data_IF_502954543636
#
_entry.id   IF_502954543636
#
_cell.length_a   1.000
_cell.length_b   1.000
_cell.length_c   1.000
_cell.angle_alpha   90.00
_cell.angle_beta   90.00
_cell.angle_gamma   90.00
#
_symmetry.space_group_name_H-M   'P 1'
#
loop_
_entity.id
_entity.type
_entity.pdbx_description
1 polymer ?
#
# COMPACT_ATOMS: atom_id res chain seq x y z
N UNK A 1 -7.89 -17.90 15.67
CA UNK A 1 -7.34 -17.97 14.18
C UNK A 1 -6.03 -17.64 14.29
N UNK A 2 -5.64 -16.75 14.89
CA UNK A 2 -4.12 -16.50 15.00
C UNK A 2 -3.27 -17.87 15.86
N UNK A 3 -3.79 -18.44 16.57
CA UNK A 3 -3.34 -19.86 17.46
C UNK A 3 -3.04 -20.99 16.25
N UNK A 4 -3.84 -21.08 15.76
CA UNK A 4 -4.11 -21.84 14.37
C UNK A 4 -2.84 -21.48 13.55
N UNK A 5 -2.84 -20.54 13.26
CA UNK A 5 -1.47 -19.47 11.96
C UNK A 5 -0.23 -19.81 12.43
N UNK A 6 -0.40 -19.70 14.05
CA UNK A 6 1.35 -19.75 14.58
C UNK A 6 1.31 -21.57 14.94
N UNK A 7 0.30 -22.01 15.28
CA UNK A 7 0.71 -23.55 15.05
C UNK A 7 0.90 -24.25 13.59
N UNK A 8 1.25 -23.65 12.47
CA UNK A 8 1.24 -23.86 11.31
C UNK A 8 2.40 -22.77 10.93
N UNK A 9 3.13 -22.48 11.96
CA UNK A 9 4.46 -21.81 11.91
C UNK A 9 4.28 -20.87 11.27
N UNK A 10 3.50 -20.28 10.85
CA UNK A 10 2.93 -18.75 10.42
C UNK A 10 3.90 -17.60 11.22
N UNK A 11 4.65 -16.69 10.66
CA UNK A 11 5.11 -15.68 11.59
C UNK A 11 4.64 -14.41 11.11
N UNK A 12 4.56 -14.26 9.44
CA UNK A 12 3.96 -13.03 9.17
C UNK A 12 2.61 -13.42 8.17
N UNK A 13 1.62 -12.67 9.13
CA UNK A 13 -0.32 -12.38 8.79
C UNK A 13 0.00 -11.47 7.84
N UNK A 14 -0.53 -11.65 6.38
CA UNK A 14 -1.43 -10.38 5.55
C UNK A 14 -2.82 -10.72 5.67
N UNK A 15 -3.33 -9.74 5.84
CA UNK A 15 -5.03 -9.67 5.27
C UNK A 15 -5.49 -8.87 4.19
N UNK A 16 -6.66 -9.19 3.52
CA UNK A 16 -7.43 -8.24 2.96
C UNK A 16 -7.81 -7.40 3.44
N UNK A 17 -8.25 -6.27 2.35
CA UNK A 17 -8.76 -4.64 2.61
C UNK A 17 -10.14 -4.91 2.81
N UNK A 18 -10.68 -5.94 3.40
CA UNK A 18 -12.46 -6.26 3.60
C UNK A 18 -12.89 -7.29 4.60
N UNK A 19 -14.19 -7.33 5.01
CA UNK A 19 -13.93 -7.03 6.09
C UNK A 19 -15.38 -8.84 5.81
N UNK A 20 -15.15 -10.26 6.60
CA UNK A 20 -15.91 -11.00 6.54
C UNK A 20 -17.52 -10.43 6.98
N UNK A 21 -18.75 -10.88 6.08
CA UNK A 21 -18.50 -11.95 4.96
C UNK A 21 -18.63 -11.51 3.44
N UNK A 22 -17.79 -9.84 3.74
CA UNK A 22 -18.16 -9.24 2.43
C UNK A 22 -16.90 -8.85 1.55
N UNK A 23 -16.39 -10.22 0.82
CA UNK A 23 -15.37 -9.56 0.03
C UNK A 23 -14.69 -8.99 -1.18
N UNK A 24 -15.98 -8.03 -1.58
CA UNK A 24 -15.92 -8.05 -2.82
C UNK A 24 -15.74 -6.64 -2.40
N UNK A 25 -16.29 -5.93 -1.69
CA UNK A 25 -16.32 -4.52 -0.91
C UNK A 25 -15.30 -4.01 0.08
N UNK A 26 -14.17 -3.31 -0.34
CA UNK A 26 -13.30 -2.93 0.43
C UNK A 26 -13.73 -1.91 1.42
N UNK A 27 -13.37 -1.87 2.74
CA UNK A 27 -13.25 -1.02 3.77
C UNK A 27 -11.93 -0.60 4.60
N UNK A 28 -11.19 -0.46 3.57
CA UNK A 28 -10.08 0.68 4.18
C UNK A 28 -9.41 0.45 2.29
N UNK A 29 -9.01 2.07 2.49
CA UNK A 29 -7.93 2.14 1.15
C UNK A 29 -6.59 1.64 2.02
N UNK A 30 -5.43 1.36 1.42
CA UNK A 30 -3.88 0.59 1.66
C UNK A 30 -3.10 1.80 0.96
N UNK A 31 -2.76 2.68 1.86
CA UNK A 31 -1.42 3.42 0.70
C UNK A 31 -0.21 2.78 1.50
N UNK A 32 1.01 2.40 0.18
CA UNK A 32 1.99 1.64 0.76
C UNK A 32 3.11 3.22 0.21
N UNK A 33 3.86 3.50 1.02
CA UNK A 33 4.85 4.21 0.65
C UNK A 33 6.20 3.56 0.80
N UNK A 34 6.96 2.85 -0.58
CA UNK A 34 7.61 2.13 -0.94
C UNK A 34 9.31 3.26 -1.13
N UNK A 35 9.78 3.22 -0.67
CA UNK A 35 10.88 3.80 -0.73
C UNK A 35 12.23 3.29 -2.02
N UNK A 36 11.97 4.40 -2.67
CA UNK A 36 13.27 3.19 -4.09
C UNK A 36 14.73 3.48 -3.36
N UNK A 37 15.62 2.70 -4.13
CA UNK A 37 16.79 2.69 -3.90
C UNK A 37 16.97 4.36 -3.73
N UNK A 38 18.36 4.69 -3.13
CA UNK A 38 19.04 6.04 -2.71
C UNK A 38 17.93 6.60 -1.55
N UNK A 39 16.33 6.67 -1.37
CA UNK A 39 15.73 7.28 -0.33
C UNK A 39 15.70 6.51 0.75
N UNK A 40 15.31 7.49 1.80
CA UNK A 40 15.55 6.88 3.29
C UNK A 40 14.08 6.51 4.42
N UNK A 41 14.66 5.77 5.16
CA UNK A 41 12.92 6.33 5.95
C UNK A 41 12.76 7.55 6.39
N UNK A 42 13.48 8.45 6.72
CA UNK A 42 13.06 9.68 7.02
C UNK A 42 12.67 10.63 5.99
N UNK A 43 13.06 10.36 3.94
CA UNK A 43 12.08 10.94 3.11
C UNK A 43 10.87 9.96 3.61
N UNK A 44 10.69 8.76 3.24
CA UNK A 44 9.17 8.42 3.58
C UNK A 44 8.53 9.21 4.70
N UNK A 45 9.37 8.91 6.11
CA UNK A 45 8.25 10.32 7.16
C UNK A 45 7.83 11.41 6.31
N UNK A 46 9.04 12.05 5.44
CA UNK A 46 8.50 13.53 5.26
C UNK A 46 7.62 13.63 4.51
N UNK A 47 7.53 12.51 3.10
CA UNK A 47 6.16 12.57 2.56
C UNK A 47 4.30 12.13 3.10
N UNK A 48 4.95 11.49 4.14
CA UNK A 48 3.96 11.00 4.91
C UNK A 48 3.19 12.15 5.82
N UNK A 49 4.04 12.98 6.48
CA UNK A 49 3.83 13.69 7.27
C UNK A 49 3.25 15.31 6.99
N UNK A 50 4.32 15.47 5.52
CA UNK A 50 4.36 16.96 5.05
C UNK A 50 3.30 17.11 3.79
N UNK A 51 3.14 15.55 2.93
CA UNK A 51 2.55 15.73 1.71
C UNK A 51 0.86 14.77 2.03
N UNK A 52 1.48 13.39 2.39
CA UNK A 52 -0.37 12.84 2.56
C UNK A 52 -0.75 12.84 3.83
N UNK A 53 -0.63 13.06 4.99
CA UNK A 53 -1.51 13.52 5.87
C UNK A 53 -1.99 14.88 5.29
N UNK A 54 -1.60 16.02 5.28
CA UNK A 54 -2.38 17.17 4.82
C UNK A 54 -3.45 17.03 3.96
N UNK A 55 -3.31 15.83 2.75
CA UNK A 55 -3.82 15.48 1.44
C UNK A 55 -5.05 15.39 1.88
N UNK A 56 -5.49 13.91 3.02
CA UNK A 56 -5.85 13.49 3.37
C UNK A 56 -6.91 13.86 4.45
N UNK A 57 -6.23 15.30 4.98
CA UNK A 57 -7.05 15.92 5.51
C UNK A 57 -7.95 16.89 4.87
N UNK A 58 -7.34 17.75 3.84
CA UNK A 58 -8.38 18.29 3.20
C UNK A 58 -9.70 17.52 2.19
N UNK A 59 -9.23 16.44 1.80
CA UNK A 59 -10.34 15.71 1.85
C UNK A 59 -11.03 15.23 2.82
N UNK A 60 -10.81 15.17 3.64
CA UNK A 60 -11.81 14.91 4.74
C UNK A 60 -11.96 13.23 5.20
N UNK A 61 -10.73 13.07 5.07
CA UNK A 61 -9.94 11.63 5.27
C UNK A 61 -9.04 11.63 6.70
N UNK A 62 -9.47 10.44 7.73
CA UNK A 62 -8.72 10.20 8.61
C UNK A 62 -7.69 8.95 7.89
N UNK A 63 -6.48 9.19 8.44
CA UNK A 63 -4.88 8.31 7.79
C UNK A 63 -4.74 7.71 9.26
N UNK A 64 -4.58 6.20 9.13
CA UNK A 64 -3.96 5.41 10.03
C UNK A 64 -2.61 4.63 9.82
N UNK A 65 -1.39 5.67 10.02
CA UNK A 65 -0.36 4.92 9.57
C UNK A 65 0.38 4.04 10.42
N UNK A 66 1.46 3.30 10.11
CA UNK A 66 1.96 2.12 10.84
C UNK A 66 3.21 2.15 9.79
N UNK A 67 4.59 1.39 10.32
CA UNK A 67 6.16 1.65 9.98
C UNK A 67 5.16 -0.12 9.22
N UNK A 68 5.90 -0.11 7.82
CA UNK A 68 5.98 -1.79 7.13
C UNK A 68 6.29 -2.67 8.00
N UNK A 69 7.39 -2.44 8.93
CA UNK A 69 8.33 -3.18 9.54
C UNK A 69 9.67 -3.73 8.09
N UNK A 70 9.52 -3.14 7.50
CA UNK A 70 10.70 -2.73 6.23
C UNK A 70 11.19 -1.58 6.41
N UNK A 71 11.29 -1.07 5.08
CA UNK A 71 11.98 0.30 5.00
C UNK A 71 10.85 1.58 4.79
N UNK A 72 9.17 0.93 4.90
CA UNK A 72 8.48 2.04 4.31
C UNK A 72 7.23 2.35 5.00
N UNK A 73 6.05 3.10 5.12
CA UNK A 73 5.12 3.18 5.97
C UNK A 73 3.93 3.49 4.78
N UNK A 74 2.95 2.50 5.89
CA UNK A 74 1.63 2.27 5.54
C UNK A 74 0.66 3.17 6.26
N UNK A 75 -0.22 3.49 5.11
CA UNK A 75 -0.91 4.25 5.55
C UNK A 75 -2.62 3.59 5.59
N UNK A 76 -3.39 3.12 6.19
CA UNK A 76 -4.71 2.90 6.15
C UNK A 76 -5.64 4.02 6.29
N UNK A 77 -6.76 3.73 5.38
CA UNK A 77 -7.83 4.72 5.18
C UNK A 77 -9.06 4.52 5.87
N UNK A 78 -9.75 3.81 6.42
CA UNK A 78 -10.98 3.15 6.52
C UNK A 78 -12.46 4.13 5.46
N UNK A 79 -12.96 3.20 5.11
CA UNK A 79 -13.96 3.84 4.00
C UNK A 79 -15.69 2.75 4.17
N UNK A 80 -16.51 3.09 3.57
CA UNK A 80 -17.50 2.75 3.92
C UNK A 80 -17.44 1.33 2.96
N UNK A 81 -17.72 0.09 3.14
CA UNK A 81 -18.05 -0.66 2.31
C UNK A 81 -18.77 -0.83 0.83
N UNK A 82 -18.87 -0.09 0.13
CA UNK A 82 -20.05 0.41 -0.79
C UNK A 82 -19.48 -0.19 -2.73
N UNK A 83 -17.76 0.59 -2.27
CA UNK A 83 -17.32 0.14 -4.07
C UNK A 83 -16.33 -0.83 -4.05
N UNK A 84 -16.34 -1.17 -5.43
CA UNK A 84 -15.15 -2.77 -5.48
C UNK A 84 -13.84 -2.15 -5.23
N UNK A 85 -13.37 -3.43 -5.99
CA UNK A 85 -11.80 -2.95 -5.39
C UNK A 85 -11.21 -2.30 -6.82
N UNK A 86 -12.15 -2.23 -8.17
CA UNK A 86 -11.47 -1.12 -9.37
C UNK A 86 -11.53 -0.20 -9.13
N UNK A 87 -12.51 0.44 -8.64
CA UNK A 87 -13.14 1.95 -7.80
C UNK A 87 -12.05 2.31 -6.88
N UNK A 88 -11.89 1.65 -5.91
CA UNK A 88 -10.90 1.69 -4.67
C UNK A 88 -9.61 1.80 -5.14
N UNK A 89 -9.20 1.25 -6.25
CA UNK A 89 -8.04 1.15 -6.34
C UNK A 89 -7.68 1.87 -7.46
N UNK A 90 -8.50 2.89 -8.53
CA UNK A 90 -8.84 4.56 -9.02
C UNK A 90 -8.57 5.44 -7.96
N UNK A 91 -9.60 5.09 -7.07
CA UNK A 91 -9.27 6.35 -6.29
C UNK A 91 -8.18 6.51 -5.28
N UNK A 92 -7.34 5.09 -5.18
CA UNK A 92 -5.93 5.37 -4.59
C UNK A 92 -5.03 5.84 -5.18
N UNK A 93 -5.43 5.75 -7.12
CA UNK A 93 -4.16 6.28 -8.09
C UNK A 93 -4.45 7.97 -7.99
N UNK A 94 -5.88 8.46 -8.57
CA UNK A 94 -6.07 9.84 -8.48
C UNK A 94 -5.78 10.87 -6.96
N UNK A 95 -5.62 9.91 -6.06
CA UNK A 95 -5.06 10.43 -4.66
C UNK A 95 -3.58 10.45 -4.47
N UNK A 96 -2.90 9.49 -5.00
CA UNK A 96 -1.17 9.31 -5.58
C UNK A 96 -1.05 10.22 -6.40
N UNK A 97 -1.67 10.41 -7.83
CA UNK A 97 -1.32 11.57 -8.86
C UNK A 97 -1.18 12.78 -8.33
N UNK A 98 -2.19 13.00 -7.37
CA UNK A 98 -2.29 14.44 -6.64
C UNK A 98 -1.19 14.63 -5.51
N UNK A 99 -0.90 13.86 -4.62
CA UNK A 99 0.37 13.79 -4.04
C UNK A 99 1.52 14.11 -5.02
N UNK A 100 1.55 13.02 -5.91
CA UNK A 100 2.71 13.76 -6.86
C UNK A 100 2.72 14.64 -7.71
N UNK A 101 1.93 15.10 -7.64
CA UNK A 101 1.62 16.58 -8.55
C UNK A 101 2.36 17.87 -7.23
N UNK A 102 2.08 17.42 -6.19
CA UNK A 102 2.65 18.43 -4.82
C UNK A 102 3.90 18.39 -4.83
N UNK A 103 4.35 17.20 -4.63
CA UNK A 103 6.06 16.99 -4.75
C UNK A 103 6.77 15.62 -5.70
N UNK A 104 6.43 16.47 -6.66
CA UNK A 104 7.18 15.56 -7.77
C UNK A 104 8.93 15.33 -7.72
N UNK A 105 9.22 15.93 -7.07
CA UNK A 105 11.13 15.58 -6.69
C UNK A 105 11.20 14.57 -5.40
N UNK A 106 9.86 14.12 -5.22
CA UNK A 106 9.73 13.32 -3.45
C UNK A 106 9.27 12.03 -4.05
N UNK A 107 7.70 12.24 -4.52
CA UNK A 107 7.18 11.34 -4.58
C UNK A 107 7.16 10.75 -6.50
N UNK A 108 6.41 9.55 -6.82
CA UNK A 108 6.23 9.07 -8.25
C UNK A 108 5.51 8.06 -7.94
N UNK A 109 4.70 7.88 -9.05
CA UNK A 109 3.83 6.83 -9.50
C UNK A 109 3.59 6.23 -10.54
N UNK A 110 5.22 6.41 -11.17
CA UNK A 110 5.82 5.83 -12.20
C UNK A 110 5.31 4.29 -11.86
N UNK A 111 4.89 3.67 -13.13
CA UNK A 111 4.68 2.07 -13.51
C UNK A 111 5.66 1.46 -13.63
N UNK A 112 6.48 1.88 -14.45
CA UNK A 112 7.72 1.44 -14.31
C UNK A 112 8.69 1.45 -13.10
N UNK A 113 9.65 0.72 -12.85
CA UNK A 113 10.54 0.90 -11.99
C UNK A 113 11.81 1.21 -12.16
N UNK A 114 12.08 1.57 -13.76
CA UNK A 114 13.39 2.60 -14.10
C UNK A 114 12.76 4.13 -13.81
N UNK A 115 11.97 4.31 -13.71
CA UNK A 115 11.23 5.81 -14.06
C UNK A 115 11.32 6.36 -12.48
N UNK A 116 11.10 5.56 -11.44
CA UNK A 116 10.60 5.89 -10.37
C UNK A 116 11.90 6.98 -9.81
N UNK A 117 13.36 6.55 -10.34
CA UNK A 117 14.11 7.32 -9.48
C UNK A 117 14.71 7.09 -8.03
N UNK A 118 15.10 8.17 -7.52
CA UNK A 118 15.29 8.12 -6.04
C UNK A 118 13.69 8.90 -5.15
N UNK A 119 13.02 8.67 -5.34
CA UNK A 119 11.33 9.11 -5.41
C UNK A 119 10.84 7.58 -4.45
N UNK A 120 9.55 8.32 -3.58
CA UNK A 120 9.00 7.05 -2.78
C UNK A 120 7.64 6.73 -3.90
N UNK A 121 7.83 6.16 -4.06
CA UNK A 121 6.34 5.32 -5.04
C UNK A 121 5.41 4.55 -4.17
N UNK A 122 4.44 5.73 -4.84
CA UNK A 122 3.27 5.03 -3.92
C UNK A 122 2.14 3.82 -4.53
N UNK A 123 2.71 2.81 -3.80
CA UNK A 123 1.84 1.36 -4.60
C UNK A 123 0.25 1.44 -4.18
N UNK A 124 -0.15 1.87 -5.47
CA UNK A 124 -1.68 1.74 -5.35
C UNK A 124 -2.19 0.32 -5.63
N UNK A 125 -1.51 -0.74 -5.91
CA UNK A 125 -1.71 -2.00 -6.30
C UNK A 125 -2.16 -2.53 -4.72
N UNK A 126 -1.17 -2.13 -3.45
CA UNK A 126 -2.25 -3.16 -2.76
C UNK A 126 -3.40 -2.85 -2.91
N UNK A 127 -4.38 -1.96 -3.32
CA UNK A 127 -5.42 -1.91 -3.43
C UNK A 127 -6.29 -3.16 -4.34
N UNK A 128 -5.73 -3.63 -5.10
CA UNK A 128 -5.77 -4.71 -6.34
C UNK A 128 -6.58 -5.91 -5.36
N UNK A 129 -7.88 -6.78 -5.71
CA UNK A 129 -8.44 -7.51 -5.20
C UNK A 129 -7.13 -8.54 -4.76
N UNK A 130 -6.48 -8.85 -5.64
CA UNK A 130 -5.44 -10.36 -5.33
C UNK A 130 -4.52 -10.20 -4.10
N UNK A 131 -4.53 -8.47 -3.83
CA UNK A 131 -3.28 -7.82 -2.81
C UNK A 131 -4.01 -8.39 -1.61
N UNK A 132 -2.84 -8.34 -0.37
CA UNK A 132 -2.83 -8.62 1.03
C UNK A 132 -1.25 -7.82 1.41
N UNK A 133 -1.60 -7.15 2.50
CA UNK A 133 -0.61 -6.14 3.20
C UNK A 133 -0.60 -6.96 4.29
N UNK A 134 1.04 -6.93 4.98
CA UNK A 134 1.69 -6.98 6.17
C UNK A 134 -0.25 -6.23 7.57
N UNK A 135 -0.58 -7.16 8.44
CA UNK A 135 -1.46 -6.79 9.06
C UNK A 135 -0.86 -6.10 10.22
N UNK A 136 -1.70 -5.05 10.90
CA UNK A 136 -1.24 -4.13 11.92
C UNK A 136 -0.94 -5.09 12.61
N UNK A 137 0.42 -5.36 13.49
CA UNK A 137 0.86 -6.22 14.72
C UNK A 137 1.99 -7.20 14.05
N UNK A 138 1.52 -7.32 12.47
CA UNK A 138 2.86 -8.85 12.09
C UNK A 138 4.19 -8.43 11.98
N UNK A 139 4.53 -9.90 12.88
CA UNK A 139 5.91 -9.52 12.67
C UNK A 139 6.37 -9.88 11.10
N UNK A 140 7.70 -8.85 10.86
CA UNK A 140 8.34 -9.45 9.41
C UNK A 140 9.74 -9.67 9.25
N UNK A 141 9.52 -10.20 8.30
CA UNK A 141 10.90 -11.00 8.36
C UNK A 141 12.15 -10.21 8.31
N UNK A 142 13.09 -10.05 9.33
CA UNK A 142 14.02 -9.04 9.64
C UNK A 142 15.29 -10.00 10.45
N UNK A 143 16.19 -9.90 10.61
CA UNK A 143 17.25 -10.23 11.82
C UNK A 143 16.96 -9.74 12.99
N UNK A 144 16.37 -8.54 13.03
CA UNK A 144 15.89 -8.21 14.81
C UNK A 144 14.00 -8.71 15.19
N UNK A 145 13.37 -9.16 13.72
CA UNK A 145 12.11 -9.52 14.12
C UNK A 145 10.99 -8.12 14.09
N UNK A 146 11.31 -7.07 13.42
CA UNK A 146 10.47 -5.91 13.05
C UNK A 146 9.39 -6.32 13.37
N UNK A 147 8.70 -5.36 13.46
CA UNK A 147 6.75 -5.32 13.42
C UNK A 147 6.37 -4.58 12.70
N UNK A 148 5.25 -5.04 11.94
CA UNK A 148 4.58 -3.86 11.56
C UNK A 148 3.52 -2.95 12.55
N UNK A 149 3.94 -1.97 12.58
CA UNK A 149 3.54 -1.61 14.39
C UNK A 149 2.72 -0.13 13.84
N UNK A 150 1.40 0.03 14.60
CA UNK A 150 0.93 1.08 14.37
C UNK A 150 0.86 2.50 15.31
N UNK A 151 1.22 3.11 14.97
CA UNK A 151 1.73 4.55 15.52
C UNK A 151 0.22 5.74 14.99
N UNK A 152 0.43 7.07 15.89
CA UNK A 152 0.05 8.17 15.33
C UNK A 152 1.04 9.09 14.50
N UNK A 153 0.39 9.75 14.41
CA UNK A 153 1.31 10.82 13.70
C UNK A 153 1.99 11.30 13.90
N UNK A 154 1.95 11.56 15.15
CA UNK A 154 2.71 12.55 16.30
C UNK A 154 4.03 11.32 16.29
N UNK A 155 3.55 10.48 16.59
CA UNK A 155 5.01 9.18 16.90
C UNK A 155 5.19 8.89 15.70
N UNK A 156 4.94 8.79 14.35
CA UNK A 156 5.77 8.74 12.94
C UNK A 156 6.67 10.04 13.03
N UNK A 157 6.83 10.73 13.66
CA UNK A 157 8.05 12.00 13.53
C UNK A 157 9.29 11.32 14.37
N UNK A 158 9.07 10.47 15.03
CA UNK A 158 9.87 9.98 16.15
C UNK A 158 10.66 8.99 16.18
N UNK A 159 9.65 8.10 15.14
CA UNK A 159 9.43 6.43 15.46
C UNK A 159 10.28 6.03 14.68
N UNK A 160 12.20 5.24 15.36
CA UNK A 160 12.60 4.15 14.78
C UNK A 160 11.96 3.26 14.32
N UNK A 161 11.93 2.52 12.76
CA UNK A 161 11.94 1.27 12.86
C UNK A 161 12.59 -0.12 13.45
N UNK A 162 14.08 0.14 13.85
CA UNK A 162 15.01 -0.80 14.05
C UNK A 162 13.90 -0.55 15.61
N UNK A 163 13.49 0.44 16.17
CA UNK A 163 12.81 0.18 17.89
C UNK A 163 11.42 -0.91 17.76
N UNK A 164 10.40 -1.13 16.80
CA UNK A 164 9.52 -1.68 16.11
C UNK A 164 9.61 -2.77 16.25
N UNK A 165 10.18 -4.21 17.53
CA UNK A 165 10.20 -5.30 16.82
C UNK A 165 9.21 -6.57 17.71
N UNK A 166 9.34 -7.38 18.00
CA UNK A 166 8.46 -8.53 18.52
C UNK A 166 8.95 -8.62 20.19
N UNK A 167 10.15 -7.99 20.58
CA UNK A 167 10.23 -7.99 21.97
C UNK A 167 10.03 -6.69 22.66
N UNK A 168 10.34 -5.03 21.70
CA UNK A 168 9.20 -3.70 22.08
C UNK A 168 7.96 -3.66 22.29
N UNK A 169 7.60 -3.77 21.12
CA UNK A 169 5.96 -3.53 20.54
C UNK A 169 4.91 -3.68 21.72
N UNK A 170 5.16 -5.21 22.21
CA UNK A 170 4.42 -5.69 23.58
C UNK A 170 3.73 -4.21 24.47
N UNK A 171 5.61 -4.35 24.99
CA UNK A 171 5.29 -3.34 26.20
C UNK A 171 4.94 -1.61 25.36
N UNK A 172 5.08 -1.49 24.20
CA UNK A 172 4.32 -0.01 24.13
C UNK A 172 3.10 -0.04 23.68
N UNK A 173 2.09 -1.12 23.86
CA UNK A 173 0.91 -1.39 23.35
C UNK A 173 0.50 -1.42 24.57
N UNK A 174 0.97 -2.36 25.78
CA UNK A 174 0.74 -2.18 26.87
C UNK A 174 0.94 -0.75 27.41
N UNK A 175 1.28 0.26 27.47
CA UNK A 175 2.00 1.80 27.81
C UNK A 175 0.99 2.65 27.47
N UNK A 176 0.36 2.72 26.41
CA UNK A 176 -0.10 3.79 25.81
C UNK A 176 -1.57 3.09 24.93
N UNK A 177 -1.82 1.88 24.74
CA UNK A 177 -2.76 1.20 24.06
C UNK A 177 -2.30 0.86 22.76
N UNK A 178 -3.36 0.54 21.78
CA UNK A 178 -3.39 0.29 20.36
C UNK A 178 -4.12 2.12 19.77
N UNK A 179 -3.21 2.38 18.94
CA UNK A 179 -3.45 3.97 18.08
C UNK A 179 -4.74 3.57 17.42
N UNK A 180 -4.81 2.19 16.82
CA UNK A 180 -5.74 2.00 15.49
C UNK A 180 -7.08 1.55 16.46
N UNK A 181 -7.31 1.53 17.74
CA UNK A 181 -8.66 0.97 18.30
C UNK A 181 -9.77 1.34 17.63
N UNK A 182 -9.96 2.75 17.48
CA UNK A 182 -11.13 3.46 16.78
C UNK A 182 -11.12 3.42 15.38
N UNK A 183 -10.34 3.05 14.68
CA UNK A 183 -10.06 3.06 13.51
C UNK A 183 -11.62 2.89 12.17
N UNK A 184 -12.67 1.72 12.85
CA UNK A 184 -13.82 1.35 12.40
C UNK A 184 -14.18 2.62 12.76
N UNK A 185 -14.82 3.83 13.35
CA UNK A 185 -15.14 4.55 13.60
C UNK A 185 -15.32 5.96 12.85
N UNK A 186 -13.86 5.63 11.79
CA UNK A 186 -13.47 6.99 10.76
C UNK A 186 -13.89 6.38 9.51
N UNK A 187 -14.53 5.82 9.42
CA UNK A 187 -15.25 5.47 7.68
C UNK A 187 -16.09 6.22 7.13
N UNK A 188 -15.67 7.19 6.21
CA UNK A 188 -16.06 7.68 5.27
C UNK A 188 -16.41 6.97 3.30
N UNK A 189 -16.88 7.75 2.79
CA UNK A 189 -17.73 7.75 1.42
C UNK A 189 -16.59 8.25 0.72
N UNK A 190 -15.61 7.32 -0.54
CA UNK A 190 -14.91 7.93 -1.39
C UNK A 190 -15.49 8.69 -2.75
N UNK A 191 -16.40 9.74 -2.54
CA UNK A 191 -16.65 10.78 -3.60
C UNK A 191 -15.96 11.32 -4.35
N UNK A 192 -15.66 12.00 -3.12
CA UNK A 192 -14.44 12.76 -3.75
C UNK A 192 -12.94 12.33 -4.33
N UNK A 193 -12.84 11.50 -3.86
CA UNK A 193 -11.69 10.61 -4.72
C UNK A 193 -12.31 10.31 -6.32
N UNK A 194 -13.46 9.89 -6.15
CA UNK A 194 -14.08 9.32 -7.43
C UNK A 194 -14.45 10.30 -8.89
N UNK A 195 -14.67 11.68 -7.91
CA UNK A 195 -14.63 13.01 -8.75
C UNK A 195 -12.92 13.30 -9.29
N UNK A 196 -12.06 13.48 -7.95
CA UNK A 196 -10.71 13.32 -8.86
C UNK A 196 -10.30 12.52 -9.71
N UNK A 197 -10.62 10.93 -9.92
CA UNK A 197 -10.92 10.14 -10.83
C UNK A 197 -11.67 10.44 -12.35
N UNK A 198 -12.77 11.13 -12.08
CA UNK A 198 -13.19 11.58 -13.56
C UNK A 198 -12.32 12.82 -13.87
N UNK A 199 -11.69 13.50 -13.00
CA UNK A 199 -10.97 14.69 -13.88
C UNK A 199 -9.97 14.11 -14.49
N UNK A 200 -8.93 12.61 -13.57
CA UNK A 200 -8.01 12.48 -14.72
C UNK A 200 -8.59 11.93 -15.85
N UNK A 201 -9.36 11.50 -15.88
CA UNK A 201 -9.90 10.62 -17.03
C UNK A 201 -9.89 11.65 -18.40
N UNK A 202 -10.99 12.79 -17.58
CA UNK A 202 -10.94 13.59 -18.73
C UNK A 202 -9.66 14.64 -19.26
N UNK A 203 -8.39 14.71 -18.25
CA UNK A 203 -7.27 14.81 -18.27
C UNK A 203 -6.48 13.51 -19.70
N UNK A 204 -7.23 12.79 -20.14
CA UNK A 204 -6.56 11.35 -20.66
C UNK A 204 -5.41 10.55 -19.15
N UNK A 205 -5.87 11.00 -18.11
CA UNK A 205 -4.66 9.96 -17.67
C UNK A 205 -5.10 8.51 -17.25
N UNK A 206 -6.52 7.98 -17.40
CA UNK A 206 -6.72 6.54 -17.41
C UNK A 206 -6.63 5.88 -16.63
N UNK A 207 -7.13 4.39 -16.20
CA UNK A 207 -6.25 3.49 -15.19
C UNK A 207 -5.01 2.67 -15.49
N UNK A 208 -4.05 2.84 -14.34
CA UNK A 208 -3.01 2.38 -14.43
C UNK A 208 -3.04 0.75 -14.66
N UNK A 209 -1.60 0.09 -15.48
CA UNK A 209 -1.56 -1.65 -15.34
C UNK A 209 -2.20 -2.30 -14.36
N UNK A 210 -2.31 -3.43 -14.07
CA UNK A 210 -2.22 -4.23 -13.03
C UNK A 210 -0.81 -5.06 -13.29
N UNK A 211 -0.56 -5.52 -12.27
CA UNK A 211 1.02 -6.19 -12.21
C UNK A 211 0.53 -7.66 -12.72
N UNK A 212 1.50 -8.49 -13.50
CA UNK A 212 0.83 -9.93 -13.75
C UNK A 212 1.05 -11.22 -12.83
N UNK A 213 0.72 -12.11 -13.39
CA UNK A 213 0.50 -13.35 -12.77
C UNK A 213 -0.85 -13.66 -11.10
N UNK A 214 -2.15 -12.77 -11.94
CA UNK A 214 -2.82 -12.76 -10.99
C UNK A 214 -4.31 -12.81 -12.00
N UNK A 215 -5.20 -13.37 -11.14
CA UNK A 215 -6.40 -13.50 -12.01
C UNK A 215 -7.27 -12.04 -12.63
N UNK A 216 -7.93 -12.32 -13.92
CA UNK A 216 -8.24 -10.91 -14.37
C UNK A 216 -9.59 -10.47 -14.45
N UNK A 217 -9.46 -9.57 -13.75
CA UNK A 217 -11.02 -9.31 -13.64
C UNK A 217 -12.46 -8.60 -14.71
N UNK A 218 -13.05 -8.07 -14.69
CA UNK A 218 -13.87 -7.75 -15.69
C UNK A 218 -13.53 -6.02 -15.55
N UNK A 219 -13.22 -5.48 -16.28
CA UNK A 219 -12.77 -4.44 -16.55
C UNK A 219 -12.03 -3.66 -16.09
N UNK A 220 -10.80 -4.49 -15.76
CA UNK A 220 -9.21 -4.64 -15.62
C UNK A 220 -8.53 -4.02 -16.96
N UNK A 221 -7.82 -3.25 -16.71
CA UNK A 221 -6.62 -2.48 -18.05
C UNK A 221 -5.71 -4.00 -17.94
N UNK A 222 -4.74 -3.74 -18.94
CA UNK A 222 -3.92 -5.14 -19.15
C UNK A 222 -2.94 -5.16 -17.91
N UNK A 223 -3.11 -6.34 -17.67
CA UNK A 223 -1.74 -6.52 -16.66
C UNK A 223 -0.24 -6.68 -17.40
N UNK A 224 0.89 -5.94 -16.81
CA UNK A 224 1.87 -5.94 -17.16
C UNK A 224 3.13 -5.81 -16.00
N UNK A 225 4.02 -6.54 -16.47
CA UNK A 225 5.15 -6.35 -15.58
C UNK A 225 6.04 -5.08 -15.44
N UNK A 226 6.01 -4.50 -14.70
CA UNK A 226 6.06 -3.20 -13.93
C UNK A 226 7.91 -3.06 -14.01
N UNK A 227 8.52 -3.91 -14.71
CA UNK A 227 10.01 -3.67 -15.58
C UNK A 227 10.30 -3.92 -17.02
N UNK A 228 11.15 -2.40 -17.26
CA UNK A 228 10.92 -2.24 -19.05
C UNK A 228 12.06 -3.99 -19.08
N UNK A 229 12.74 -4.14 -17.84
CA UNK A 229 14.06 -4.94 -18.68
C UNK A 229 13.34 -6.56 -18.82
N UNK A 230 12.47 -6.50 -18.04
CA UNK A 230 11.47 -8.06 -18.49
C UNK A 230 10.00 -7.67 -19.42
N UNK A 231 9.84 -6.79 -19.83
CA UNK A 231 8.82 -6.05 -20.76
C UNK A 231 9.08 -7.51 -22.17
N UNK A 232 10.17 -7.40 -22.61
CA UNK A 232 10.34 -8.52 -23.59
C UNK A 232 9.81 -9.88 -23.40
N UNK A 233 10.13 -9.95 -22.36
CA UNK A 233 9.01 -11.77 -21.59
C UNK A 233 7.76 -11.73 -22.27
N UNK A 234 6.79 -10.49 -22.30
CA UNK A 234 5.89 -10.87 -22.32
C UNK A 234 4.83 -10.14 -23.73
N UNK A 235 4.21 -10.92 -24.28
CA UNK A 235 3.53 -10.42 -25.91
C UNK A 235 2.63 -8.93 -25.64
N UNK A 236 2.42 -8.92 -26.22
CA UNK A 236 1.59 -7.63 -26.48
C UNK A 236 -0.28 -7.47 -26.10
N UNK A 237 -0.09 -8.85 -25.96
CA UNK A 237 -1.38 -9.32 -25.34
C UNK A 237 -1.32 -8.92 -23.53
N UNK A 238 -0.25 -9.12 -23.17
CA UNK A 238 0.36 -8.86 -21.40
C UNK A 238 0.71 -10.47 -20.87
N UNK A 239 0.50 -11.44 -22.32
CA UNK A 239 0.91 -12.77 -22.32
C UNK A 239 1.49 -13.26 -21.68
N UNK A 240 2.88 -14.35 -20.62
CA UNK A 240 4.23 -14.30 -20.79
C UNK A 240 4.52 -15.62 -21.92
N UNK A 241 5.75 -14.86 -22.89
CA UNK A 241 6.39 -15.78 -23.32
C UNK A 241 6.90 -17.07 -22.94
N UNK A 242 6.95 -18.40 -23.80
CA UNK A 242 7.16 -18.91 -22.91
C UNK A 242 8.68 -19.42 -23.15
N UNK A 243 9.77 -18.77 -23.47
CA UNK A 243 10.73 -18.97 -23.65
C UNK A 243 11.83 -18.62 -22.67
N UNK A 244 10.45 -18.13 -21.07
CA UNK A 244 11.57 -18.07 -19.92
C UNK A 244 11.12 -19.40 -18.71
N UNK A 245 12.36 -19.93 -18.97
CA UNK A 245 11.98 -20.85 -17.95
C UNK A 245 13.19 -21.12 -16.63
N UNK A 246 12.75 -21.08 -15.64
CA UNK A 246 12.97 -21.78 -14.45
C UNK A 246 14.23 -21.18 -13.56
N UNK A 247 14.86 -19.97 -13.98
CA UNK A 247 15.74 -19.36 -12.93
C UNK A 247 15.93 -18.23 -12.70
N UNK A 248 14.40 -17.61 -12.56
CA UNK A 248 14.62 -16.37 -11.51
C UNK A 248 13.69 -16.88 -9.93
N UNK A 249 13.63 -18.21 -9.59
CA UNK A 249 13.27 -18.40 -8.09
C UNK A 249 13.85 -18.58 -7.48
N UNK A 250 15.86 -17.81 -7.49
CA UNK A 250 15.88 -18.25 -6.53
C UNK A 250 17.54 -16.72 -6.09
N UNK A 251 16.41 -16.07 -5.58
CA UNK A 251 17.25 -14.85 -5.43
C UNK A 251 16.25 -13.97 -4.16
#
# INVERSE_FOLDING_TARGET
>A
DLVWGANLGTVTFHTWPTLHPDNDHPDQLRIDLDPQPGTTFDDVRRVALDGLRPLLEELGFTGFPKTSGGRGVHVFVPIEPKWDFIATRRAVIALARELERRDPDSVTTSWWKEERGERIFIDFNQNARDRTMASPYSVRRSAIGRVSTPVTWEELADVDPDDCTMTTVPTMISDRGDPWADIAKHRKGIERLLEMVQADDANGLGDMPYPPSYPKMPGEPPRVQPSKKVAEHWDEKGNRCLLYTSDAADD
#
